data_IF_387615894077
#
_entry.id   IF_387615894077
#
_cell.length_a   1.000
_cell.length_b   1.000
_cell.length_c   1.000
_cell.angle_alpha   90.00
_cell.angle_beta   90.00
_cell.angle_gamma   90.00
#
_symmetry.space_group_name_H-M   'P 1'
#
loop_
_entity.id
_entity.type
_entity.pdbx_description
1 polymer ?
#
# COMPACT_ATOMS: atom_id res chain seq x y z
N UNK A 1 31.84 4.02 60.35
CA UNK A 1 31.09 4.86 61.54
C UNK A 1 30.01 3.77 62.61
N UNK A 2 28.95 2.94 62.23
CA UNK A 2 28.30 2.40 62.78
C UNK A 2 29.16 1.30 63.83
N UNK A 3 30.23 0.70 63.38
CA UNK A 3 31.22 -0.39 63.86
C UNK A 3 32.16 0.45 64.93
N UNK A 4 32.33 1.72 64.73
CA UNK A 4 32.87 2.94 65.66
C UNK A 4 32.47 3.29 66.85
N UNK A 5 30.72 3.59 66.64
CA UNK A 5 30.08 4.04 67.26
C UNK A 5 29.53 2.78 68.43
N UNK A 6 29.68 1.29 68.02
CA UNK A 6 29.28 0.39 68.69
C UNK A 6 30.68 0.59 69.88
N UNK A 7 31.48 0.01 69.20
CA UNK A 7 32.77 -0.14 70.56
C UNK A 7 33.56 1.04 71.03
N UNK A 8 32.85 2.42 70.66
CA UNK A 8 32.68 3.31 71.97
C UNK A 8 32.20 3.44 72.71
N UNK A 9 30.69 2.57 72.48
CA UNK A 9 29.85 3.06 73.50
C UNK A 9 29.66 1.24 74.21
N UNK A 10 30.19 0.26 74.25
CA UNK A 10 30.04 -0.43 75.19
C UNK A 10 31.52 -0.37 76.37
N UNK A 11 32.77 0.36 75.98
CA UNK A 11 33.88 0.59 76.90
C UNK A 11 33.97 1.79 77.57
N UNK A 12 33.24 2.89 77.54
CA UNK A 12 33.29 4.05 77.80
C UNK A 12 32.32 4.36 78.97
N UNK A 13 31.25 3.37 78.57
CA UNK A 13 30.21 3.98 79.23
C UNK A 13 30.27 3.69 80.99
N UNK A 14 30.51 2.31 80.83
CA UNK A 14 30.85 1.73 82.33
C UNK A 14 31.30 2.37 82.98
N UNK A 15 32.50 2.52 82.83
CA UNK A 15 33.86 3.39 83.60
C UNK A 15 33.57 4.51 84.02
N UNK A 16 33.32 5.69 82.64
CA UNK A 16 32.70 7.04 83.10
C UNK A 16 31.22 7.25 84.27
N UNK A 17 30.58 6.44 83.87
CA UNK A 17 29.20 6.33 84.72
C UNK A 17 29.66 5.80 86.24
N UNK A 18 30.42 4.91 86.70
CA UNK A 18 31.00 4.93 87.47
C UNK A 18 31.80 6.30 88.15
N UNK A 19 32.40 6.19 87.55
CA UNK A 19 33.34 7.66 88.39
C UNK A 19 32.44 8.75 88.39
N UNK A 20 31.37 9.42 87.93
CA UNK A 20 30.64 10.14 87.91
C UNK A 20 29.58 10.15 89.37
N UNK A 21 29.22 8.56 89.16
CA UNK A 21 28.21 8.52 90.50
C UNK A 21 29.00 8.41 92.04
N UNK A 22 30.36 7.63 91.55
CA UNK A 22 31.32 7.68 92.78
C UNK A 22 31.76 9.35 93.30
N UNK A 23 31.54 10.41 92.55
CA UNK A 23 31.97 11.39 92.94
C UNK A 23 31.21 12.30 93.78
N UNK A 24 29.79 11.47 93.96
CA UNK A 24 28.56 12.31 94.87
C UNK A 24 29.28 13.08 95.66
N UNK A 25 28.62 13.85 96.36
CA UNK A 25 29.34 14.70 97.66
C UNK A 25 27.88 14.52 98.70
N UNK A 26 26.79 13.90 98.46
CA UNK A 26 26.12 13.64 99.50
C UNK A 26 24.99 12.11 98.57
N UNK A 27 23.87 11.75 99.54
CA UNK A 27 23.17 10.39 98.87
C UNK A 27 21.94 11.27 97.84
N UNK A 28 21.53 12.59 98.21
CA UNK A 28 21.11 13.20 97.43
C UNK A 28 21.50 13.71 96.18
N UNK A 29 22.99 14.03 96.28
CA UNK A 29 23.41 14.50 95.18
C UNK A 29 23.93 13.23 94.09
N UNK A 30 24.10 11.86 95.48
CA UNK A 30 23.51 10.67 94.19
C UNK A 30 22.79 9.90 92.94
N UNK A 31 21.49 10.18 94.16
CA UNK A 31 19.90 10.12 93.35
C UNK A 31 19.63 10.94 92.27
N UNK A 32 20.28 12.34 92.19
CA UNK A 32 20.18 13.43 91.58
C UNK A 32 21.02 13.10 89.97
N UNK A 33 22.67 12.48 90.17
CA UNK A 33 23.35 11.95 89.35
C UNK A 33 22.43 10.84 88.99
N UNK A 34 21.79 9.82 89.91
CA UNK A 34 21.77 8.55 89.12
C UNK A 34 20.58 8.76 87.92
N UNK A 35 19.30 9.70 88.44
CA UNK A 35 18.05 10.04 87.60
C UNK A 35 18.91 10.52 86.71
N UNK A 36 19.64 12.00 86.12
CA UNK A 36 20.22 12.55 85.17
C UNK A 36 20.40 11.52 83.95
N UNK A 37 21.83 10.43 84.63
CA UNK A 37 22.16 8.89 84.07
C UNK A 37 21.25 8.69 83.19
N UNK A 38 20.34 8.09 83.65
CA UNK A 38 19.07 7.37 83.60
C UNK A 38 18.43 8.39 82.11
N UNK A 39 18.47 9.19 82.82
CA UNK A 39 17.96 10.19 81.70
C UNK A 39 18.16 10.11 80.33
N UNK A 40 19.25 10.50 80.57
CA UNK A 40 20.68 10.85 79.24
C UNK A 40 20.77 9.10 78.42
N UNK A 41 21.03 8.56 79.59
CA UNK A 41 20.46 6.67 78.52
C UNK A 41 19.08 6.01 77.73
N UNK A 42 18.33 6.65 78.72
CA UNK A 42 16.80 6.40 77.74
C UNK A 42 16.86 7.29 76.43
N UNK A 43 17.43 8.88 76.72
CA UNK A 43 17.28 9.76 75.26
C UNK A 43 18.33 9.20 74.65
N UNK A 44 19.17 8.50 74.89
CA UNK A 44 20.50 7.64 73.75
C UNK A 44 19.65 6.71 73.00
N UNK A 45 19.22 5.97 74.14
CA UNK A 45 18.60 4.66 73.48
C UNK A 45 17.80 5.30 72.32
N UNK A 46 16.34 6.12 72.86
CA UNK A 46 15.87 6.57 72.16
C UNK A 46 16.21 7.12 70.60
N UNK A 47 17.09 7.79 70.60
CA UNK A 47 17.82 8.47 69.35
C UNK A 47 18.57 7.48 68.78
N UNK A 48 19.29 6.52 69.49
CA UNK A 48 19.61 5.46 68.69
C UNK A 48 18.66 4.19 67.78
N UNK A 49 17.42 4.25 68.50
CA UNK A 49 16.58 3.55 67.57
C UNK A 49 16.33 4.57 66.65
N UNK A 50 15.91 5.35 66.75
CA UNK A 50 15.49 6.54 66.27
C UNK A 50 16.16 6.54 64.63
N UNK A 51 17.82 6.58 64.98
CA UNK A 51 18.58 6.66 63.84
C UNK A 51 18.66 4.81 62.82
N UNK A 52 18.44 4.28 64.00
CA UNK A 52 18.21 2.65 63.12
C UNK A 52 17.13 2.89 62.13
N UNK A 53 15.90 3.17 62.79
CA UNK A 53 14.59 3.31 62.16
C UNK A 53 14.76 3.75 60.86
N UNK A 54 15.75 5.15 60.57
CA UNK A 54 15.97 6.13 59.42
C UNK A 54 17.07 5.43 58.51
N UNK A 55 17.81 4.49 59.22
CA UNK A 55 18.79 4.21 58.53
C UNK A 55 17.93 2.93 57.31
N UNK A 56 17.32 2.07 58.18
CA UNK A 56 16.55 0.90 57.88
C UNK A 56 15.44 1.62 56.35
N UNK A 57 14.78 2.81 57.13
CA UNK A 57 13.54 3.28 56.16
C UNK A 57 14.71 3.85 55.19
N UNK A 58 15.96 4.60 55.06
CA UNK A 58 16.84 4.83 53.65
C UNK A 58 17.52 3.99 52.73
N UNK A 59 17.17 2.58 53.51
CA UNK A 59 18.32 1.49 52.62
C UNK A 59 16.75 0.84 52.23
N UNK A 60 15.37 0.89 52.57
CA UNK A 60 14.26 0.61 51.72
C UNK A 60 14.23 1.47 50.50
N UNK A 61 14.14 2.95 50.91
CA UNK A 61 13.79 4.07 49.50
C UNK A 61 15.04 3.62 48.85
N UNK A 62 15.94 3.43 48.76
CA UNK A 62 16.95 3.14 48.23
C UNK A 62 17.20 2.01 47.37
N UNK A 63 16.21 0.89 47.91
CA UNK A 63 16.00 -0.24 47.15
C UNK A 63 14.94 -0.15 46.03
N UNK A 64 14.01 0.80 46.49
CA UNK A 64 12.92 1.00 45.78
C UNK A 64 13.24 1.71 44.48
N UNK A 65 14.34 3.17 44.95
CA UNK A 65 14.39 4.06 43.82
C UNK A 65 15.31 3.28 42.26
N UNK A 66 15.99 2.29 43.12
CA UNK A 66 16.62 0.86 41.99
C UNK A 66 15.79 0.15 41.31
N UNK A 67 14.81 0.09 41.87
CA UNK A 67 13.85 -1.00 41.19
C UNK A 67 13.03 -0.04 39.80
N UNK A 68 12.68 1.13 40.28
CA UNK A 68 11.79 2.49 40.02
C UNK A 68 12.66 2.45 38.48
N UNK A 69 14.18 2.92 38.95
CA UNK A 69 15.14 3.36 37.83
C UNK A 69 15.34 2.31 37.15
N UNK A 70 15.05 1.09 37.00
CA UNK A 70 15.01 -0.27 36.10
C UNK A 70 14.26 -0.01 35.70
N UNK A 71 12.83 0.39 36.10
CA UNK A 71 11.55 -0.12 35.15
C UNK A 71 11.44 1.32 33.93
N UNK A 72 11.96 2.35 34.80
CA UNK A 72 12.38 3.21 33.96
C UNK A 72 12.87 3.37 32.54
N UNK A 73 13.81 2.83 32.58
CA UNK A 73 14.83 2.51 31.81
C UNK A 73 14.55 1.02 30.63
N UNK A 74 13.75 0.48 31.10
CA UNK A 74 13.18 -0.65 30.05
C UNK A 74 11.71 -0.08 29.56
N UNK A 75 11.40 0.97 30.21
CA UNK A 75 10.34 1.75 29.35
C UNK A 75 10.37 3.10 28.16
N UNK A 76 11.92 3.06 29.32
CA UNK A 76 12.55 4.50 27.68
C UNK A 76 12.87 3.09 26.79
N UNK A 77 13.62 1.97 26.78
CA UNK A 77 14.02 1.33 25.49
C UNK A 77 12.76 0.95 25.36
N UNK A 78 11.67 0.58 25.66
CA UNK A 78 10.13 0.30 24.94
C UNK A 78 9.71 1.39 23.79
N UNK A 79 9.84 2.74 24.20
CA UNK A 79 9.87 3.74 23.76
C UNK A 79 10.80 4.06 22.44
N UNK A 80 11.97 3.63 22.25
CA UNK A 80 12.58 3.75 21.40
C UNK A 80 12.10 3.27 20.79
N UNK A 81 11.86 1.71 20.78
CA UNK A 81 11.85 0.99 20.26
C UNK A 81 10.32 1.11 18.91
N UNK A 82 9.92 1.15 19.94
CA UNK A 82 7.92 2.00 19.24
C UNK A 82 8.37 2.97 17.78
N UNK A 83 9.17 4.24 18.69
CA UNK A 83 9.46 4.91 17.57
C UNK A 83 10.36 4.52 16.03
N UNK A 84 11.00 3.29 16.43
CA UNK A 84 12.12 2.79 15.15
C UNK A 84 10.75 2.01 14.14
N UNK A 85 9.77 1.32 14.96
CA UNK A 85 8.71 0.73 14.36
C UNK A 85 7.97 1.66 13.56
N UNK A 86 7.74 3.06 14.54
CA UNK A 86 6.76 3.96 13.70
C UNK A 86 7.57 4.50 12.34
N UNK A 87 8.24 4.40 12.54
CA UNK A 87 9.62 5.10 11.75
C UNK A 87 9.69 4.06 10.69
N UNK A 88 10.13 2.75 10.83
CA UNK A 88 9.89 1.72 9.52
C UNK A 88 8.67 1.89 9.01
N UNK A 89 7.09 2.00 9.72
CA UNK A 89 6.40 1.93 9.27
C UNK A 89 5.96 3.27 8.62
N UNK A 90 5.87 4.52 8.67
CA UNK A 90 6.31 5.72 7.87
C UNK A 90 7.21 5.45 6.46
N UNK A 91 8.22 5.03 6.74
CA UNK A 91 9.03 4.64 5.18
C UNK A 91 8.33 3.71 4.40
N UNK A 92 7.43 2.71 5.10
CA UNK A 92 6.76 2.12 4.26
C UNK A 92 5.93 2.27 3.36
N UNK A 93 4.95 3.61 4.26
CA UNK A 93 3.94 3.90 3.85
C UNK A 93 4.13 4.91 2.45
N UNK A 94 5.50 5.94 2.92
CA UNK A 94 5.96 6.44 1.82
C UNK A 94 6.52 5.83 0.69
N UNK A 95 6.85 4.61 0.89
CA UNK A 95 7.41 3.84 -0.42
C UNK A 95 5.98 3.37 -1.38
N UNK A 96 5.02 3.11 -0.45
CA UNK A 96 3.51 2.96 -1.03
C UNK A 96 3.16 4.34 -1.82
N UNK A 97 2.72 5.24 -1.09
CA UNK A 97 2.24 6.50 -1.75
C UNK A 97 3.15 7.00 -3.23
N UNK A 98 4.25 7.06 -3.13
CA UNK A 98 4.81 6.68 -4.02
C UNK A 98 4.75 6.00 -5.12
N UNK A 99 4.68 4.92 -5.39
CA UNK A 99 4.35 3.89 -6.25
C UNK A 99 2.63 4.07 -6.30
N UNK A 100 2.12 3.83 -5.41
CA UNK A 100 0.77 4.59 -5.78
C UNK A 100 0.48 5.83 -6.49
N UNK A 101 1.13 6.90 -6.32
CA UNK A 101 1.38 8.21 -7.11
C UNK A 101 1.90 8.03 -8.81
N UNK A 102 2.81 7.16 -8.80
CA UNK A 102 3.54 6.50 -10.16
C UNK A 102 2.12 5.44 -11.36
N UNK A 103 1.45 4.90 -10.28
CA UNK A 103 0.40 4.17 -10.98
C UNK A 103 -0.56 5.24 -11.34
N UNK A 104 -1.15 6.32 -11.03
CA UNK A 104 -2.09 7.04 -10.88
C UNK A 104 -1.95 8.21 -11.84
N UNK A 105 -0.59 8.13 -12.34
CA UNK A 105 -0.41 9.11 -12.93
C UNK A 105 0.02 8.20 -14.50
N UNK A 106 0.58 6.89 -14.32
CA UNK A 106 0.27 6.12 -15.50
C UNK A 106 -0.73 5.95 -16.08
N UNK A 107 -2.00 5.45 -14.98
CA UNK A 107 -3.57 5.40 -15.51
C UNK A 107 -4.17 6.93 -16.01
N UNK A 108 -3.51 8.06 -15.32
CA UNK A 108 -4.31 8.89 -15.85
C UNK A 108 -3.59 9.45 -17.45
N UNK A 109 -2.44 9.02 -18.15
CA UNK A 109 -1.58 9.02 -19.17
C UNK A 109 -2.67 8.71 -19.77
N UNK A 110 -3.36 6.81 -19.33
CA UNK A 110 -3.61 5.70 -20.46
C UNK A 110 -4.98 6.53 -20.43
N UNK A 111 -5.77 7.53 -19.86
CA UNK A 111 -7.08 7.66 -19.62
C UNK A 111 -7.15 9.21 -20.85
N UNK A 112 -6.37 10.10 -20.69
CA UNK A 112 -5.79 11.11 -21.52
C UNK A 112 -5.56 10.42 -23.18
N UNK A 113 -4.64 9.55 -22.97
CA UNK A 113 -4.79 8.91 -24.47
C UNK A 113 -6.51 8.42 -24.85
N UNK A 114 -7.11 7.47 -23.98
CA UNK A 114 -8.04 6.89 -24.18
C UNK A 114 -9.19 8.03 -24.47
N UNK A 115 -9.00 8.96 -23.71
CA UNK A 115 -10.44 10.22 -24.02
C UNK A 115 -9.91 10.50 -25.52
N UNK A 116 -8.36 11.11 -26.17
CA UNK A 116 -7.90 11.33 -26.96
C UNK A 116 -8.64 10.54 -28.73
N UNK A 117 -8.42 9.47 -28.26
CA UNK A 117 -9.24 8.44 -29.18
C UNK A 117 -10.48 8.48 -29.15
N UNK A 118 -10.96 8.45 -28.09
CA UNK A 118 -12.50 8.85 -28.17
C UNK A 118 -12.96 9.85 -29.02
N UNK A 119 -12.16 11.14 -28.49
CA UNK A 119 -12.77 12.10 -29.34
C UNK A 119 -12.25 12.06 -30.75
N UNK A 120 -10.99 11.70 -31.21
CA UNK A 120 -10.51 10.75 -32.46
C UNK A 120 -11.80 10.29 -33.17
N UNK A 121 -12.17 9.11 -32.50
CA UNK A 121 -13.00 7.90 -32.72
C UNK A 121 -14.37 9.01 -33.16
N UNK A 122 -15.17 9.99 -32.45
CA UNK A 122 -16.05 10.72 -32.54
C UNK A 122 -16.00 11.43 -33.82
N UNK A 123 -14.83 12.56 -34.10
CA UNK A 123 -14.32 13.20 -34.92
C UNK A 123 -14.80 12.57 -36.44
N UNK A 124 -14.07 10.74 -36.37
CA UNK A 124 -14.15 10.04 -37.42
C UNK A 124 -15.68 9.36 -37.65
N UNK A 125 -16.34 9.45 -36.41
CA UNK A 125 -18.04 9.47 -36.53
C UNK A 125 -18.24 10.00 -37.41
N UNK A 126 -18.34 11.17 -36.97
CA UNK A 126 -19.02 12.78 -37.93
C UNK A 126 -18.69 12.10 -39.25
N UNK A 127 -17.27 11.64 -39.82
CA UNK A 127 -16.86 11.58 -41.21
C UNK A 127 -17.83 10.35 -41.92
N UNK A 128 -17.89 9.39 -40.73
CA UNK A 128 -18.20 8.21 -40.93
C UNK A 128 -19.91 8.14 -40.92
N UNK A 129 -20.53 8.68 -39.97
CA UNK A 129 -21.86 9.05 -40.37
C UNK A 129 -22.73 8.76 -41.39
N UNK A 130 -22.11 9.24 -42.21
CA UNK A 130 -22.57 9.29 -43.70
C UNK A 130 -22.72 7.65 -44.40
N UNK A 131 -21.42 7.09 -44.10
CA UNK A 131 -21.57 5.47 -44.35
C UNK A 131 -22.39 4.42 -43.84
N UNK A 132 -22.65 4.84 -42.28
CA UNK A 132 -22.96 3.78 -41.36
C UNK A 132 -24.52 3.88 -41.61
N UNK A 133 -25.07 4.68 -42.27
CA UNK A 133 -26.84 4.52 -42.70
C UNK A 133 -27.04 3.20 -43.71
N UNK A 134 -25.84 3.31 -44.39
CA UNK A 134 -26.25 1.92 -45.18
C UNK A 134 -25.67 0.48 -44.93
N UNK A 135 -24.78 0.61 -43.28
CA UNK A 135 -24.62 -0.56 -42.49
C UNK A 135 -25.99 -1.43 -42.07
N UNK A 136 -26.01 -2.61 -41.94
CA UNK A 136 -27.40 -3.15 -41.72
C UNK A 136 -26.97 -3.65 -40.12
N UNK A 137 -28.10 -3.30 -39.58
CA UNK A 137 -28.18 -3.51 -38.01
C UNK A 137 -27.14 -4.83 -37.82
N UNK A 138 -26.46 -5.25 -36.81
CA UNK A 138 -26.64 -6.94 -36.26
C UNK A 138 -27.53 -7.11 -35.37
N UNK A 139 -28.09 -8.47 -36.26
CA UNK A 139 -29.07 -9.14 -34.76
C UNK A 139 -28.48 -9.53 -33.46
N UNK A 140 -27.07 -9.73 -33.60
CA UNK A 140 -26.39 -10.18 -31.86
C UNK A 140 -24.70 -9.96 -32.49
N UNK A 141 -24.06 -9.88 -31.55
CA UNK A 141 -22.29 -9.93 -31.15
C UNK A 141 -21.91 -11.47 -31.98
N UNK A 142 -20.93 -11.32 -32.70
CA UNK A 142 -20.56 -12.32 -33.23
C UNK A 142 -19.04 -12.64 -32.71
N UNK A 143 -18.88 -13.88 -32.07
CA UNK A 143 -17.62 -14.50 -31.56
C UNK A 143 -16.35 -13.78 -32.16
N UNK A 144 -14.98 -13.03 -31.60
CA UNK A 144 -14.54 -12.10 -32.39
C UNK A 144 -13.07 -12.97 -32.72
N UNK A 145 -13.23 -14.31 -31.83
CA UNK A 145 -11.38 -15.25 -32.41
C UNK A 145 -12.19 -16.82 -32.26
N UNK A 146 -13.12 -16.99 -33.40
CA UNK A 146 -13.74 -18.21 -33.44
C UNK A 146 -13.07 -19.47 -33.14
N UNK A 147 -11.58 -19.60 -33.52
CA UNK A 147 -10.84 -20.80 -33.14
C UNK A 147 -10.09 -20.53 -31.72
N UNK A 148 -9.94 -19.61 -31.03
CA UNK A 148 -10.04 -18.99 -29.76
C UNK A 148 -10.80 -19.21 -28.81
N UNK A 149 -9.97 -19.16 -27.63
CA UNK A 149 -11.26 -19.35 -26.53
C UNK A 149 -10.69 -17.81 -25.88
N UNK A 150 -11.69 -17.71 -24.48
CA UNK A 150 -11.76 -16.96 -23.71
C UNK A 150 -11.24 -17.03 -22.69
N UNK A 151 -9.42 -16.07 -22.07
CA UNK A 151 -8.71 -16.86 -21.00
C UNK A 151 -8.51 -15.38 -19.97
N UNK A 152 -8.94 -14.54 -20.17
CA UNK A 152 -9.31 -13.49 -18.90
C UNK A 152 -10.12 -12.47 -19.56
N UNK A 153 -10.81 -11.71 -18.28
CA UNK A 153 -12.26 -10.63 -18.41
C UNK A 153 -11.85 -9.72 -17.98
N UNK A 154 -12.46 -8.89 -18.31
CA UNK A 154 -12.48 -7.55 -17.58
C UNK A 154 -12.95 -7.31 -16.18
N UNK A 155 -11.88 -7.02 -15.67
CA UNK A 155 -11.84 -6.58 -13.91
C UNK A 155 -11.50 -7.85 -13.01
N UNK A 156 -11.06 -9.16 -13.73
CA UNK A 156 -11.13 -10.20 -12.83
C UNK A 156 -9.50 -10.64 -12.66
N UNK A 157 -8.42 -9.66 -13.46
CA UNK A 157 -7.24 -9.97 -13.55
C UNK A 157 -6.43 -8.40 -12.66
N UNK A 158 -5.73 -8.63 -11.86
CA UNK A 158 -5.30 -7.50 -11.84
C UNK A 158 -3.29 -7.86 -12.00
N UNK A 159 -3.18 -6.62 -13.26
CA UNK A 159 -1.51 -6.69 -12.80
C UNK A 159 -0.58 -6.39 -12.05
N UNK A 160 0.76 -7.01 -11.96
CA UNK A 160 1.72 -6.62 -10.86
C UNK A 160 1.63 -5.30 -10.19
N UNK A 161 1.65 -4.25 -10.98
CA UNK A 161 0.86 -3.11 -10.41
C UNK A 161 -0.39 -2.54 -9.83
N UNK A 162 -1.00 -3.53 -9.67
CA UNK A 162 -1.94 -3.66 -9.12
C UNK A 162 -3.73 -2.77 -9.91
N UNK A 163 -3.29 -2.64 -11.41
CA UNK A 163 -4.08 -2.47 -12.18
C UNK A 163 -5.35 -4.06 -12.62
N UNK A 164 -6.47 -3.62 -12.89
CA UNK A 164 -7.62 -4.26 -13.66
C UNK A 164 -7.43 -4.13 -14.94
N UNK A 165 -7.88 -5.99 -15.33
CA UNK A 165 -7.53 -5.57 -16.84
C UNK A 165 -8.89 -5.03 -17.14
N UNK A 166 -8.72 -4.06 -18.39
CA UNK A 166 -10.44 -3.49 -18.90
C UNK A 166 -10.96 -4.38 -20.03
N UNK A 167 -10.58 -5.43 -20.38
CA UNK A 167 -11.20 -6.12 -21.39
C UNK A 167 -11.19 -7.50 -21.65
N UNK A 168 -11.39 -8.03 -22.29
CA UNK A 168 -10.97 -9.58 -22.57
C UNK A 168 -10.05 -10.17 -23.27
N UNK A 169 -9.33 -10.74 -22.91
CA UNK A 169 -8.42 -11.60 -24.15
C UNK A 169 -8.42 -13.02 -24.28
N UNK A 170 -8.44 -12.81 -25.71
CA UNK A 170 -8.82 -14.30 -26.53
C UNK A 170 -7.38 -14.83 -26.73
N UNK A 171 -7.17 -16.12 -26.20
CA UNK A 171 -5.95 -16.67 -26.67
C UNK A 171 -6.39 -17.85 -28.16
N UNK A 172 -5.15 -18.06 -28.51
CA UNK A 172 -5.14 -18.81 -29.46
C UNK A 172 -3.83 -19.07 -30.20
N UNK A 173 -3.42 -19.73 -31.38
CA UNK A 173 -2.18 -19.57 -31.83
C UNK A 173 -2.05 -18.10 -32.96
N UNK A 174 -0.98 -18.02 -32.69
CA UNK A 174 -0.74 -16.91 -33.88
C UNK A 174 -0.98 -16.95 -35.46
N UNK A 175 -1.91 -16.05 -35.66
CA UNK A 175 -2.09 -16.20 -37.17
C UNK A 175 -3.72 -16.82 -37.09
N UNK A 176 -4.30 -16.91 -35.94
CA UNK A 176 -5.85 -17.08 -35.94
C UNK A 176 -6.62 -16.02 -36.26
N UNK A 177 -7.51 -16.54 -36.96
CA UNK A 177 -8.74 -15.12 -37.87
C UNK A 177 -8.94 -14.37 -36.74
N UNK A 178 -8.81 -12.95 -36.37
CA UNK A 178 -9.47 -12.64 -35.59
C UNK A 178 -10.87 -11.79 -36.65
N UNK A 179 -12.36 -11.71 -36.50
CA UNK A 179 -13.48 -11.80 -36.92
C UNK A 179 -14.03 -10.22 -36.79
N UNK A 180 -14.84 -9.62 -37.37
CA UNK A 180 -15.66 -8.22 -36.53
C UNK A 180 -16.80 -8.92 -35.75
N UNK A 181 -17.09 -8.52 -34.72
CA UNK A 181 -18.07 -8.83 -33.52
C UNK A 181 -19.97 -8.18 -34.20
N UNK A 182 -19.67 -7.19 -34.96
CA UNK A 182 -20.95 -7.09 -35.59
C UNK A 182 -20.60 -6.45 -37.02
N UNK A 183 -21.80 -5.96 -37.51
CA UNK A 183 -22.15 -5.07 -38.51
C UNK A 183 -21.61 -3.66 -38.67
N UNK A 184 -20.66 -3.18 -39.21
CA UNK A 184 -19.90 -1.79 -39.13
C UNK A 184 -18.93 -1.40 -40.04
N UNK A 185 -18.42 -0.19 -39.25
CA UNK A 185 -16.79 0.37 -39.80
C UNK A 185 -15.67 0.02 -39.55
N UNK A 186 -14.18 0.10 -40.15
CA UNK A 186 -13.15 0.00 -38.99
C UNK A 186 -12.84 1.60 -39.07
N UNK A 187 -12.96 1.88 -37.99
CA UNK A 187 -12.50 3.62 -37.65
C UNK A 187 -10.93 4.03 -37.26
N UNK A 188 -10.57 2.92 -36.96
CA UNK A 188 -8.88 3.10 -36.84
C UNK A 188 -8.07 1.58 -36.75
N UNK A 189 -7.05 1.59 -37.56
CA UNK A 189 -6.51 0.72 -38.09
C UNK A 189 -4.52 1.00 -37.58
N UNK A 190 -4.11 0.93 -36.23
CA UNK A 190 -2.81 1.10 -36.26
C UNK A 190 -2.02 -0.31 -36.62
N UNK A 191 -0.63 -0.41 -37.23
CA UNK A 191 -0.01 -1.28 -37.49
C UNK A 191 1.60 -0.72 -37.30
N UNK A 192 2.64 -1.77 -37.87
CA UNK A 192 3.55 -1.28 -37.49
C UNK A 192 5.09 -1.99 -36.31
N UNK A 193 3.60 -2.76 -35.12
CA UNK A 193 4.92 -3.36 -34.41
C UNK A 193 4.81 -4.66 -34.64
N UNK A 194 6.19 -5.19 -34.27
CA UNK A 194 6.74 -6.59 -34.39
C UNK A 194 5.69 -7.25 -33.03
N UNK A 195 6.28 -8.27 -32.77
CA UNK A 195 6.27 -9.46 -31.37
C UNK A 195 6.94 -8.81 -30.46
N UNK A 196 5.96 -8.83 -29.40
CA UNK A 196 6.11 -7.57 -28.26
C UNK A 196 6.60 -9.01 -26.69
N UNK A 197 6.90 -8.28 -26.11
CA UNK A 197 7.04 -8.61 -24.48
C UNK A 197 6.41 -7.33 -23.16
N UNK A 198 6.15 -8.25 -22.14
CA UNK A 198 5.77 -7.63 -21.50
C UNK A 198 6.82 -6.22 -20.56
N UNK A 199 6.16 -5.11 -21.13
CA UNK A 199 6.41 -4.09 -20.92
C UNK A 199 6.68 -3.19 -21.61
N UNK A 200 6.67 -3.81 -23.14
CA UNK A 200 6.94 -3.42 -24.25
C UNK A 200 5.95 -2.23 -24.75
N UNK A 201 6.03 -0.84 -24.89
CA UNK A 201 5.08 0.06 -24.96
C UNK A 201 4.83 0.50 -26.70
N UNK A 202 5.23 -0.64 -27.84
CA UNK A 202 5.31 -0.72 -28.98
C UNK A 202 3.44 0.01 -29.72
N UNK A 203 3.17 1.05 -29.64
CA UNK A 203 2.07 1.29 -30.37
C UNK A 203 2.10 2.01 -31.96
N UNK A 204 1.64 2.13 -32.33
CA UNK A 204 1.24 2.61 -33.85
C UNK A 204 0.45 4.08 -33.94
N UNK A 205 1.06 4.40 -34.97
CA UNK A 205 0.04 6.42 -34.88
C UNK A 205 -1.29 5.79 -34.46
N UNK A 206 -1.94 6.78 -33.54
CA UNK A 206 -3.46 6.52 -33.22
C UNK A 206 -4.23 5.61 -32.14
N UNK A 207 -3.23 4.31 -31.52
CA UNK A 207 -3.28 3.52 -30.98
C UNK A 207 -3.07 3.71 -29.74
N UNK A 208 -3.35 2.75 -28.73
CA UNK A 208 -3.16 3.12 -27.09
C UNK A 208 -1.67 2.61 -26.78
N UNK A 209 -1.18 2.89 -25.47
CA UNK A 209 0.16 2.30 -25.34
C UNK A 209 0.25 0.78 -24.74
N UNK A 210 1.11 0.25 -25.85
CA UNK A 210 1.35 -1.20 -25.29
C UNK A 210 0.32 -2.22 -26.38
N UNK A 211 -0.41 -1.49 -26.93
CA UNK A 211 -1.53 -2.21 -27.67
C UNK A 211 -1.10 -3.08 -28.82
N UNK A 212 0.23 -3.16 -29.32
CA UNK A 212 0.87 -2.96 -30.39
C UNK A 212 -0.10 -2.97 -31.79
N UNK A 213 -0.33 -3.48 -32.57
CA UNK A 213 -1.59 -3.69 -33.83
C UNK A 213 -2.61 -3.96 -33.58
N UNK A 214 -3.38 -3.16 -33.78
CA UNK A 214 -4.56 -2.68 -33.23
C UNK A 214 -5.80 -2.07 -34.18
N UNK A 215 -7.36 -2.55 -34.05
CA UNK A 215 -7.68 -2.22 -34.94
C UNK A 215 -9.20 -1.52 -34.08
N UNK A 216 -9.87 -0.41 -34.09
CA UNK A 216 -11.15 -0.27 -33.68
C UNK A 216 -11.86 -0.29 -34.62
N UNK A 217 -13.39 -0.71 -34.40
CA UNK A 217 -14.50 -0.91 -35.31
C UNK A 217 -15.55 -0.46 -34.07
N UNK A 218 -16.48 0.51 -35.36
CA UNK A 218 -17.91 1.19 -34.77
C UNK A 218 -18.77 0.30 -34.98
N UNK A 219 -19.75 -0.43 -34.40
CA UNK A 219 -20.69 -2.00 -34.94
C UNK A 219 -21.98 -0.88 -34.36
N UNK A 220 -22.79 -0.95 -35.34
CA UNK A 220 -24.20 -0.81 -35.50
C UNK A 220 -24.93 -2.38 -34.85
N UNK A 221 -25.50 -1.89 -33.41
CA UNK A 221 -26.56 -3.39 -32.91
C UNK A 221 -27.81 -3.04 -33.06
N UNK A 222 -28.64 -4.01 -32.42
CA UNK A 222 -30.17 -3.64 -31.89
C UNK A 222 -30.49 -2.79 -30.81
N UNK A 223 -29.67 -2.49 -29.87
CA UNK A 223 -29.84 -1.91 -29.01
C UNK A 223 -28.80 -0.52 -28.45
N UNK A 224 -27.70 -0.46 -29.97
CA UNK A 224 -27.32 0.90 -29.66
C UNK A 224 -25.76 1.03 -30.78
N UNK A 225 -24.82 1.95 -30.65
CA UNK A 225 -23.46 1.97 -31.40
C UNK A 225 -22.48 1.48 -30.35
N UNK A 226 -21.37 0.47 -30.73
CA UNK A 226 -20.19 0.55 -30.04
C UNK A 226 -19.40 0.44 -30.37
N UNK A 227 -17.96 1.01 -30.31
CA UNK A 227 -17.15 0.94 -30.37
C UNK A 227 -16.47 -0.23 -29.52
N UNK A 228 -15.79 -1.00 -30.81
CA UNK A 228 -15.01 -1.99 -29.91
C UNK A 228 -13.23 -2.15 -30.69
N UNK A 229 -12.08 -1.89 -29.42
CA UNK A 229 -10.91 -2.14 -29.80
C UNK A 229 -10.33 -3.76 -30.13
N UNK A 230 -9.47 -3.61 -30.80
CA UNK A 230 -8.89 -5.32 -31.15
C UNK A 230 -7.36 -4.90 -30.68
N UNK A 231 -6.18 -5.50 -29.65
CA UNK A 231 -5.75 -5.40 -29.81
C UNK A 231 -4.34 -6.08 -29.65
N UNK A 232 -3.18 -6.38 -30.16
CA UNK A 232 -1.92 -7.45 -30.03
C UNK A 232 -2.10 -8.12 -31.40
N UNK A 233 -2.72 -7.26 -32.59
CA UNK A 233 -2.52 -8.02 -33.68
C UNK A 233 -1.49 -8.49 -34.49
N UNK A 234 -1.23 -9.26 -35.25
CA UNK A 234 -0.14 -9.52 -36.12
C UNK A 234 0.31 -8.55 -37.12
N UNK A 235 1.16 -8.24 -37.18
CA UNK A 235 1.50 -7.49 -38.16
C UNK A 235 1.13 -7.35 -39.56
N UNK A 236 0.83 -6.16 -39.90
CA UNK A 236 0.50 -6.41 -41.32
C UNK A 236 -0.64 -6.94 -41.66
N UNK A 237 -1.56 -7.52 -40.26
CA UNK A 237 -2.83 -8.07 -40.92
C UNK A 237 -4.00 -7.62 -40.16
N UNK A 238 -3.82 -6.24 -39.42
CA UNK A 238 -5.21 -5.13 -39.82
C UNK A 238 -5.74 -4.64 -40.91
N UNK A 239 -7.27 -4.96 -41.33
CA UNK A 239 -7.35 -4.13 -42.59
C UNK A 239 -7.63 -2.45 -42.76
N UNK A 240 -7.70 -1.89 -43.47
CA UNK A 240 -8.06 -0.31 -43.57
C UNK A 240 -8.93 0.25 -43.03
N UNK A 241 -8.53 1.37 -42.03
CA UNK A 241 -10.01 2.47 -41.97
C UNK A 241 -11.06 2.60 -43.25
N UNK A 242 -12.26 2.60 -43.30
CA UNK A 242 -13.30 2.95 -43.45
C UNK A 242 -14.02 1.77 -44.44
N UNK A 243 -13.31 0.12 -44.06
CA UNK A 243 -13.73 -0.48 -44.70
C UNK A 243 -14.74 -0.93 -43.85
N UNK A 244 -16.00 -1.32 -44.70
CA UNK A 244 -17.07 -1.70 -44.19
C UNK A 244 -17.49 -3.33 -44.06
N UNK A 245 -17.77 -3.52 -42.40
CA UNK A 245 -17.55 -5.04 -42.53
C UNK A 245 -19.04 -5.79 -41.66
N UNK A 246 -18.96 -7.13 -42.33
CA UNK A 246 -20.22 -7.70 -41.44
C UNK A 246 -19.49 -8.82 -40.30
N UNK A 247 -20.74 -9.10 -39.33
CA UNK A 247 -20.79 -10.17 -38.20
C UNK A 247 -19.58 -10.93 -38.37
N UNK A 248 -18.32 -11.65 -37.97
CA UNK A 248 -17.93 -13.43 -39.03
C UNK A 248 -16.73 -12.53 -40.02
N UNK A 249 -16.70 -11.37 -40.63
CA UNK A 249 -15.57 -10.94 -41.72
C UNK A 249 -14.38 -11.18 -40.78
N UNK A 250 -13.08 -11.20 -41.40
CA UNK A 250 -12.02 -11.40 -40.94
C UNK A 250 -11.54 -9.98 -41.06
N UNK A 251 -10.89 -9.16 -40.06
CA UNK A 251 -10.48 -8.20 -39.85
C UNK A 251 -9.15 -7.91 -39.26
N UNK A 252 -8.21 -8.92 -38.63
CA UNK A 252 -6.78 -9.03 -38.57
C UNK A 252 -6.60 -10.85 -37.76
N UNK A 253 -5.35 -10.43 -37.55
CA UNK A 253 -5.13 -11.58 -37.17
C UNK A 253 -4.32 -12.09 -35.78
N UNK A 254 -4.78 -12.55 -34.69
CA UNK A 254 -4.61 -12.48 -33.43
C UNK A 254 -3.08 -13.05 -33.36
N UNK A 255 -2.29 -12.05 -32.76
CA UNK A 255 -0.65 -11.82 -32.42
C UNK A 255 -0.11 -11.65 -31.36
N UNK A 256 0.78 -11.01 -30.73
CA UNK A 256 1.13 -11.05 -29.74
C UNK A 256 2.29 -9.58 -29.67
N UNK A 257 1.86 -8.59 -30.48
CA UNK A 257 2.66 -7.40 -30.45
C UNK A 257 2.47 -6.37 -29.43
N UNK A 258 2.97 -5.54 -29.40
CA UNK A 258 2.93 -4.86 -27.98
C UNK A 258 3.23 -5.70 -26.59
N UNK A 259 2.54 -4.78 -25.45
CA UNK A 259 2.93 -5.11 -23.99
C UNK A 259 1.97 -6.98 -23.83
N UNK A 260 2.75 -7.37 -24.26
CA UNK A 260 1.79 -8.91 -24.45
C UNK A 260 2.90 -10.27 -23.81
N UNK A 261 2.03 -11.10 -23.42
CA UNK A 261 3.19 -12.22 -22.49
C UNK A 261 2.88 -13.53 -23.48
N UNK A 262 2.25 -13.16 -24.52
CA UNK A 262 2.12 -14.46 -25.52
C UNK A 262 0.50 -14.11 -26.35
N UNK A 263 0.61 -15.20 -27.91
CA UNK A 263 -0.75 -15.41 -28.22
C UNK A 263 -1.98 -15.00 -28.01
N UNK A 264 -2.49 -13.44 -28.10
CA UNK A 264 -3.80 -13.60 -27.87
C UNK A 264 -4.45 -11.74 -28.35
N UNK A 265 -5.83 -12.08 -28.19
CA UNK A 265 -6.52 -10.92 -28.93
C UNK A 265 -6.91 -10.40 -27.81
N UNK A 266 -6.33 -8.95 -27.27
CA UNK A 266 -7.08 -7.92 -26.29
C UNK A 266 -8.60 -7.43 -27.05
N UNK A 267 -9.53 -7.76 -25.97
CA UNK A 267 -10.78 -6.83 -26.78
C UNK A 267 -11.57 -5.80 -25.59
N UNK A 268 -11.84 -4.83 -25.94
CA UNK A 268 -12.36 -3.83 -25.45
C UNK A 268 -13.77 -2.89 -26.17
N UNK A 269 -15.06 -3.45 -25.19
CA UNK A 269 -16.19 -2.95 -25.77
C UNK A 269 -16.47 -1.51 -25.13
N UNK A 270 -17.08 -0.45 -25.67
CA UNK A 270 -17.46 0.80 -25.37
C UNK A 270 -18.63 1.05 -26.11
N UNK A 271 -19.50 1.66 -25.29
CA UNK A 271 -20.93 1.78 -25.09
C UNK A 271 -21.01 3.44 -26.09
N UNK A 272 -21.20 3.21 -26.78
CA UNK A 272 -21.53 4.91 -27.64
C UNK A 272 -22.44 5.60 -27.77
N UNK A 273 -23.56 5.02 -28.44
CA UNK A 273 -24.76 5.65 -28.38
C UNK A 273 -26.09 4.91 -28.29
N UNK A 274 -26.99 5.11 -28.17
CA UNK A 274 -28.60 4.07 -28.18
C UNK A 274 -28.67 4.04 -30.14
N UNK A 275 -29.43 2.93 -30.06
CA UNK A 275 -29.61 2.85 -31.29
C UNK A 275 -30.89 4.16 -32.02
N UNK A 276 -30.47 4.16 -33.26
CA UNK A 276 -30.86 5.58 -33.96
C UNK A 276 -30.53 6.63 -33.48
N UNK A 277 -29.26 6.61 -32.86
CA UNK A 277 -28.82 8.32 -32.28
C UNK A 277 -28.09 8.67 -33.49
N UNK A 278 -28.19 10.02 -34.25
CA UNK A 278 -27.42 10.47 -35.63
C UNK A 278 -26.44 10.63 -34.79
N UNK A 279 -25.68 9.91 -35.88
CA UNK A 279 -23.86 10.83 -35.62
C UNK A 279 -23.70 12.29 -36.08
N UNK A 280 -24.20 12.68 -36.46
CA UNK A 280 -24.61 14.17 -37.30
C UNK A 280 -25.19 15.18 -36.34
N UNK A 281 -23.78 15.89 -35.27
CA UNK A 281 -23.89 16.90 -34.39
C UNK A 281 -22.79 17.39 -34.56
#
# INVERSE_FOLDING_TARGET
IKERMVSAQETMRLNKFLDILMGAKSFNDFIRIANGLSDITNYDESTMQELSDLIEKLDNDKAQLEEEKTELDASKQEVVNKQNEILAAKYQIQVIQNEFQKQFSDLQAQYANMAANIDSIKKTMTDIAEHLNDVPTAAGWTYPVPAGHKNQYAGTWAYGSGARHLGCDYVGTKGTPVVAAGNGVIINSVNGCGDGWLGNGCVGTGGVWGGGNQIYALYKMNDGLYAVQYSHLLLNSPIAVGTVVTGGQQIGQLGTSGNSTGPHCHIEVYYVAPAGTSLST
#
